data_IF_950950899550
#
_entry.id   IF_950950899550
#
_cell.length_a   1.000
_cell.length_b   1.000
_cell.length_c   1.000
_cell.angle_alpha   90.00
_cell.angle_beta   90.00
_cell.angle_gamma   90.00
#
_symmetry.space_group_name_H-M   'P 1'
#
loop_
_entity.id
_entity.type
_entity.pdbx_description
1 polymer ?
#
# COMPACT_ATOMS: atom_id res chain seq x y z
N UNK A 1 9.34 24.23 65.78
CA UNK A 1 8.09 24.74 66.90
C UNK A 1 8.18 23.92 67.85
N UNK A 2 8.97 24.50 69.53
CA UNK A 2 8.27 24.07 70.96
C UNK A 2 8.85 22.89 71.46
N UNK A 3 9.49 22.81 72.15
CA UNK A 3 9.61 23.52 73.93
C UNK A 3 9.29 21.91 74.61
N UNK A 4 10.55 22.11 75.59
CA UNK A 4 10.59 22.24 76.88
C UNK A 4 9.81 21.29 77.42
N UNK A 5 10.05 20.83 78.52
CA UNK A 5 10.28 21.30 80.10
C UNK A 5 10.71 19.83 80.65
N UNK A 6 11.83 19.93 81.70
CA UNK A 6 12.15 20.60 82.72
C UNK A 6 11.16 20.24 84.09
N UNK A 7 11.81 19.95 85.36
CA UNK A 7 12.14 20.04 86.71
C UNK A 7 11.34 18.71 87.36
N UNK A 8 11.95 18.82 88.57
CA UNK A 8 12.45 19.51 88.93
C UNK A 8 12.77 18.92 91.06
N UNK A 9 13.58 19.43 91.61
CA UNK A 9 14.12 19.14 92.62
C UNK A 9 13.35 19.04 93.81
N UNK A 10 13.51 17.89 95.38
CA UNK A 10 13.48 18.43 96.08
C UNK A 10 14.35 17.65 97.20
N UNK A 11 15.22 18.85 97.66
CA UNK A 11 15.91 18.79 99.20
C UNK A 11 14.95 18.86 99.94
N UNK A 12 15.41 17.98 101.31
CA UNK A 12 15.13 18.16 102.75
C UNK A 12 16.12 18.12 103.09
N UNK A 13 16.92 19.10 103.83
CA UNK A 13 17.32 18.89 105.70
C UNK A 13 16.63 18.66 106.60
N UNK A 14 17.48 17.93 107.38
CA UNK A 14 16.79 18.33 109.01
C UNK A 14 17.79 17.86 109.68
N UNK A 15 18.11 18.99 110.76
CA UNK A 15 19.52 18.72 111.81
C UNK A 15 18.76 17.81 112.70
N UNK A 16 20.19 17.44 113.18
CA UNK A 16 20.14 17.17 114.97
C UNK A 16 21.12 16.54 115.33
N UNK A 17 22.65 16.29 115.86
CA UNK A 17 23.61 16.57 116.61
C UNK A 17 23.40 15.43 117.61
N UNK A 18 24.14 14.64 117.42
CA UNK A 18 25.42 14.47 118.87
C UNK A 18 26.16 13.40 118.68
N UNK A 19 27.33 13.50 119.37
CA UNK A 19 28.38 12.62 118.90
C UNK A 19 28.77 11.25 119.66
N UNK A 20 29.20 10.36 119.04
CA UNK A 20 29.34 8.91 120.10
C UNK A 20 30.08 8.09 119.17
N UNK A 21 31.41 7.39 119.70
CA UNK A 21 31.65 6.33 119.47
C UNK A 21 31.99 5.53 117.87
N UNK A 22 33.01 5.94 117.65
CA UNK A 22 33.69 5.12 116.52
C UNK A 22 34.12 3.83 117.04
N UNK A 23 32.97 2.84 116.38
CA UNK A 23 33.34 1.46 116.53
C UNK A 23 34.19 1.07 114.82
N UNK A 24 35.44 0.69 114.81
CA UNK A 24 35.76 0.22 113.57
C UNK A 24 35.02 -1.63 113.54
N UNK A 25 34.47 -0.71 111.89
CA UNK A 25 33.79 -2.67 111.68
C UNK A 25 34.67 -2.97 110.70
N UNK A 26 35.56 -4.31 110.68
CA UNK A 26 36.27 -4.71 109.89
C UNK A 26 35.98 -5.03 108.58
N UNK A 27 36.41 -4.47 107.62
CA UNK A 27 36.08 -4.58 105.83
C UNK A 27 35.95 -6.03 105.75
N UNK A 28 35.44 -6.91 105.17
CA UNK A 28 35.05 -8.15 104.67
C UNK A 28 36.03 -7.81 103.43
N UNK A 29 37.81 -8.45 103.28
CA UNK A 29 38.00 -8.44 102.37
C UNK A 29 38.20 -9.65 100.94
N UNK A 30 36.32 -10.06 101.64
CA UNK A 30 35.74 -10.83 100.89
C UNK A 30 35.36 -10.68 99.40
N UNK A 31 34.15 -9.68 100.04
CA UNK A 31 33.60 -8.23 99.37
C UNK A 31 34.27 -7.45 97.87
N UNK A 32 35.50 -7.54 97.96
CA UNK A 32 36.19 -6.55 97.09
C UNK A 32 36.93 -7.56 95.95
N UNK A 33 36.68 -9.30 96.50
CA UNK A 33 37.57 -9.97 95.59
C UNK A 33 36.34 -10.51 94.36
N UNK A 34 35.53 -10.48 94.77
CA UNK A 34 33.83 -10.58 94.20
C UNK A 34 33.58 -9.84 92.23
N UNK A 35 33.59 -8.21 92.70
CA UNK A 35 33.58 -7.64 91.87
C UNK A 35 34.55 -7.30 90.87
N UNK A 36 35.75 -7.51 91.13
CA UNK A 36 36.90 -7.37 90.29
C UNK A 36 36.81 -8.52 89.42
N UNK A 37 36.69 -9.89 90.04
CA UNK A 37 36.31 -10.93 89.47
C UNK A 37 35.37 -11.35 88.09
N UNK A 38 34.31 -10.44 88.93
CA UNK A 38 33.12 -10.37 87.77
C UNK A 38 33.21 -9.28 85.92
N UNK A 39 34.43 -8.31 86.56
CA UNK A 39 34.77 -7.18 85.20
C UNK A 39 35.37 -8.05 84.30
N UNK A 40 36.46 -8.38 84.71
CA UNK A 40 37.36 -9.28 83.84
C UNK A 40 36.76 -10.35 83.19
N UNK A 41 35.92 -11.22 83.53
CA UNK A 41 34.96 -11.88 82.87
C UNK A 41 33.82 -11.30 82.06
N UNK A 42 33.74 -10.10 82.62
CA UNK A 42 32.67 -9.74 81.27
C UNK A 42 33.44 -8.78 80.21
N UNK A 43 34.77 -8.08 80.69
CA UNK A 43 35.51 -7.51 79.65
C UNK A 43 35.99 -8.68 78.53
N UNK A 44 36.24 -9.79 78.95
CA UNK A 44 36.35 -11.11 77.84
C UNK A 44 35.39 -11.73 77.23
N UNK A 45 34.25 -11.58 77.48
CA UNK A 45 32.87 -11.91 77.37
C UNK A 45 33.09 -10.56 76.05
N UNK A 46 33.18 -9.11 76.29
CA UNK A 46 32.85 -8.25 75.53
C UNK A 46 33.65 -8.59 74.28
N UNK A 47 34.81 -8.65 74.76
CA UNK A 47 36.18 -9.10 73.49
C UNK A 47 35.68 -10.11 72.65
N UNK A 48 34.75 -10.91 73.03
CA UNK A 48 34.75 -12.42 72.09
C UNK A 48 33.04 -11.80 71.53
N UNK A 49 32.54 -10.93 71.75
CA UNK A 49 31.46 -10.34 70.95
C UNK A 49 31.94 -9.85 69.87
N UNK A 50 33.04 -8.28 70.77
CA UNK A 50 33.41 -7.30 69.62
C UNK A 50 34.36 -8.05 68.31
N UNK A 51 34.93 -9.36 68.68
CA UNK A 51 36.07 -9.85 67.47
C UNK A 51 34.65 -10.76 66.89
N UNK A 52 33.72 -11.47 66.99
CA UNK A 52 32.36 -12.09 66.43
C UNK A 52 31.74 -11.22 65.27
N UNK A 53 31.49 -9.90 66.08
CA UNK A 53 30.78 -8.79 65.40
C UNK A 53 31.65 -8.29 64.17
N UNK A 54 32.98 -7.96 64.26
CA UNK A 54 33.84 -7.59 63.03
C UNK A 54 34.58 -8.69 62.58
N UNK A 55 34.34 -10.23 62.79
CA UNK A 55 34.77 -11.44 61.92
C UNK A 55 32.88 -11.52 61.02
N UNK A 56 31.55 -11.38 61.57
CA UNK A 56 30.70 -11.56 60.25
C UNK A 56 30.61 -9.86 59.76
N UNK A 57 31.23 -8.64 59.91
CA UNK A 57 31.34 -7.61 59.12
C UNK A 57 32.62 -7.93 58.36
N UNK A 58 33.65 -8.66 58.63
CA UNK A 58 34.66 -8.96 57.25
C UNK A 58 34.00 -9.80 56.44
N UNK A 59 33.34 -10.99 57.05
CA UNK A 59 32.81 -11.90 56.18
C UNK A 59 31.25 -11.36 54.85
N UNK A 60 31.00 -10.67 55.39
CA UNK A 60 30.00 -9.91 54.80
C UNK A 60 30.43 -8.84 53.67
N UNK A 61 31.56 -8.31 54.29
CA UNK A 61 32.50 -7.33 53.35
C UNK A 61 32.98 -8.16 51.99
N UNK A 62 33.34 -9.66 52.12
CA UNK A 62 33.60 -10.24 51.16
C UNK A 62 32.73 -10.91 50.57
N UNK A 63 31.34 -11.50 51.25
CA UNK A 63 30.36 -11.75 50.42
C UNK A 63 30.14 -10.76 49.41
N UNK A 64 29.52 -9.34 49.85
CA UNK A 64 29.32 -8.17 48.95
C UNK A 64 30.30 -8.14 47.94
N UNK A 65 31.63 -7.81 48.35
CA UNK A 65 32.98 -7.55 46.93
C UNK A 65 32.69 -8.93 46.34
N UNK A 66 32.46 -10.33 46.23
CA UNK A 66 32.26 -11.37 45.48
C UNK A 66 31.07 -10.84 45.04
N UNK A 67 29.81 -10.78 45.18
CA UNK A 67 28.63 -10.57 44.56
C UNK A 67 28.98 -9.08 43.58
N UNK A 68 29.82 -8.50 44.17
CA UNK A 68 29.56 -7.27 43.11
C UNK A 68 30.39 -7.83 42.14
N UNK A 69 31.69 -8.22 42.06
CA UNK A 69 32.68 -8.63 41.17
C UNK A 69 31.86 -10.00 40.30
N UNK A 70 30.65 -10.73 40.47
CA UNK A 70 29.84 -11.17 39.67
C UNK A 70 29.19 -10.27 38.73
N UNK A 71 28.87 -9.37 39.90
CA UNK A 71 27.82 -8.30 38.17
C UNK A 71 28.93 -7.54 37.78
N UNK A 72 29.75 -7.58 37.90
CA UNK A 72 30.55 -6.86 36.89
C UNK A 72 31.24 -7.38 35.65
N UNK A 73 30.28 -8.59 35.11
CA UNK A 73 30.24 -9.42 34.24
C UNK A 73 28.57 -9.90 33.39
N UNK A 74 27.62 -9.97 34.67
CA UNK A 74 26.57 -9.85 34.69
C UNK A 74 25.44 -8.86 34.82
N UNK A 75 24.69 -8.67 34.46
CA UNK A 75 23.50 -8.09 34.20
C UNK A 75 22.90 -7.81 36.19
N UNK A 76 22.36 -7.27 36.30
CA UNK A 76 21.46 -6.54 37.28
C UNK A 76 20.28 -7.88 37.53
N UNK A 77 19.58 -8.34 38.37
CA UNK A 77 18.46 -8.72 38.62
C UNK A 77 17.42 -7.77 38.60
N UNK A 78 16.24 -7.94 37.92
CA UNK A 78 15.31 -6.86 37.35
C UNK A 78 15.47 -5.91 35.84
N UNK A 79 16.67 -6.76 34.93
CA UNK A 79 17.23 -6.27 34.00
C UNK A 79 16.22 -6.42 32.65
N UNK A 80 15.74 -5.82 31.65
CA UNK A 80 15.27 -6.04 30.83
C UNK A 80 15.96 -5.95 29.23
N UNK A 81 16.33 -6.11 28.20
CA UNK A 81 16.86 -5.63 27.11
C UNK A 81 16.22 -6.11 26.19
N UNK A 82 15.40 -4.87 25.35
CA UNK A 82 14.60 -5.07 23.94
C UNK A 82 13.35 -6.50 24.52
N UNK A 83 13.00 -6.17 25.79
CA UNK A 83 11.96 -7.07 26.56
C UNK A 83 12.35 -8.64 26.99
N UNK A 84 13.60 -9.10 26.73
CA UNK A 84 14.28 -10.34 27.06
C UNK A 84 14.77 -10.13 28.52
N UNK A 85 14.12 -11.09 29.68
CA UNK A 85 15.04 -10.70 30.70
C UNK A 85 16.36 -11.52 31.15
N UNK A 86 17.48 -10.18 31.08
CA UNK A 86 18.78 -10.71 30.73
C UNK A 86 19.20 -10.71 32.34
N UNK A 87 18.11 -11.04 33.63
CA UNK A 87 18.67 -11.05 34.86
C UNK A 87 19.94 -11.80 34.74
N UNK A 88 21.25 -11.37 35.66
CA UNK A 88 22.00 -12.79 36.15
C UNK A 88 22.58 -13.44 34.59
N UNK A 89 22.50 -12.38 33.57
CA UNK A 89 22.89 -12.83 32.55
C UNK A 89 24.22 -12.08 31.80
N UNK A 90 24.95 -12.53 30.87
CA UNK A 90 26.46 -11.94 30.62
C UNK A 90 25.88 -11.38 29.47
N UNK A 91 26.63 -10.32 29.17
CA UNK A 91 26.56 -9.74 27.76
C UNK A 91 26.71 -10.83 26.31
N UNK A 92 27.17 -11.97 26.15
CA UNK A 92 26.93 -12.50 25.46
C UNK A 92 25.90 -13.48 25.58
N UNK A 93 25.90 -13.85 26.33
CA UNK A 93 24.15 -14.99 26.78
C UNK A 93 22.79 -13.81 26.26
N UNK A 94 22.91 -12.79 26.49
CA UNK A 94 22.06 -11.93 25.94
C UNK A 94 21.98 -11.89 24.39
N UNK A 95 23.01 -11.61 24.06
CA UNK A 95 23.00 -11.03 22.45
C UNK A 95 22.63 -12.46 21.64
N UNK A 96 23.00 -13.91 22.09
CA UNK A 96 22.88 -15.23 21.70
C UNK A 96 21.64 -15.81 21.38
N UNK A 97 20.77 -14.84 23.04
CA UNK A 97 19.36 -15.00 23.18
C UNK A 97 18.74 -13.95 21.68
N UNK A 98 18.87 -13.02 21.93
CA UNK A 98 18.59 -12.24 20.51
C UNK A 98 18.43 -13.06 19.13
N UNK A 99 20.07 -13.22 18.94
CA UNK A 99 20.42 -14.03 18.14
C UNK A 99 19.60 -15.48 17.42
N UNK A 100 19.10 -16.43 18.61
CA UNK A 100 18.35 -17.00 18.97
C UNK A 100 16.81 -16.98 18.48
N UNK A 101 16.33 -15.46 18.44
CA UNK A 101 14.98 -15.30 18.36
C UNK A 101 14.79 -14.98 16.79
N UNK A 102 15.97 -14.14 16.12
CA UNK A 102 16.01 -14.44 14.91
C UNK A 102 16.73 -15.12 14.02
N UNK A 103 17.11 -15.82 14.10
CA UNK A 103 17.60 -17.55 13.28
C UNK A 103 15.76 -17.97 13.22
N UNK A 104 15.00 -17.39 13.96
CA UNK A 104 13.24 -18.29 13.32
C UNK A 104 12.74 -17.11 12.82
N UNK A 105 13.01 -16.14 12.28
CA UNK A 105 12.57 -15.09 11.39
C UNK A 105 11.80 -15.34 10.52
N UNK A 106 10.42 -15.39 9.79
CA UNK A 106 9.48 -16.09 8.64
C UNK A 106 9.25 -14.78 8.40
N UNK A 107 8.95 -14.18 7.00
CA UNK A 107 7.88 -13.37 6.39
C UNK A 107 7.28 -14.03 5.84
N UNK A 108 6.03 -13.35 5.71
CA UNK A 108 4.52 -14.27 4.72
C UNK A 108 4.51 -12.78 3.22
N UNK A 109 4.89 -13.71 2.56
CA UNK A 109 4.63 -12.70 1.15
C UNK A 109 3.02 -13.05 0.36
N UNK A 110 2.15 -11.73 0.32
CA UNK A 110 1.09 -12.23 -0.14
C UNK A 110 1.19 -11.87 -1.47
N UNK A 111 0.41 -11.97 -2.60
CA UNK A 111 0.49 -11.32 -3.76
C UNK A 111 -1.32 -11.21 -4.38
N UNK A 112 -1.18 -10.88 -5.44
CA UNK A 112 -2.52 -11.25 -6.40
C UNK A 112 -2.78 -12.12 -7.01
N UNK A 113 -4.32 -12.97 -6.83
CA UNK A 113 -4.24 -13.93 -7.47
C UNK A 113 -3.22 -15.20 -6.93
N UNK A 114 -2.84 -15.28 -5.83
CA UNK A 114 -1.94 -16.25 -5.33
C UNK A 114 -2.17 -16.81 -3.91
N UNK A 115 -2.15 -17.71 -3.53
CA UNK A 115 -1.66 -17.87 -1.94
C UNK A 115 -0.55 -17.47 -1.35
N UNK A 116 -0.78 -16.61 -0.27
CA UNK A 116 0.30 -16.51 0.32
C UNK A 116 1.42 -17.74 0.88
N UNK A 117 3.00 -16.89 0.29
CA UNK A 117 4.11 -17.73 0.54
C UNK A 117 4.87 -17.02 1.76
N UNK A 118 6.17 -18.17 2.21
CA UNK A 118 6.84 -17.82 3.46
C UNK A 118 8.26 -17.63 2.90
N UNK A 119 8.89 -16.94 3.33
CA UNK A 119 10.90 -16.58 2.72
C UNK A 119 11.36 -16.72 4.38
N UNK A 120 11.90 -17.77 5.01
CA UNK A 120 12.48 -17.84 6.24
C UNK A 120 14.21 -17.04 6.33
N UNK A 121 13.87 -17.12 7.34
CA UNK A 121 15.62 -16.66 7.75
C UNK A 121 16.53 -17.19 7.46
N UNK A 122 16.67 -18.17 7.22
CA UNK A 122 17.50 -19.42 6.41
C UNK A 122 17.55 -19.59 4.88
N UNK A 123 16.28 -19.02 4.66
CA UNK A 123 16.75 -19.32 3.20
C UNK A 123 17.46 -17.90 2.57
N UNK A 124 17.69 -16.95 3.07
CA UNK A 124 18.46 -15.76 3.29
C UNK A 124 19.03 -15.67 3.66
N UNK A 125 19.81 -15.97 4.42
CA UNK A 125 20.97 -16.30 5.47
C UNK A 125 20.83 -14.89 6.65
N UNK A 126 19.62 -14.85 7.11
CA UNK A 126 19.41 -13.93 7.86
C UNK A 126 19.64 -14.11 9.24
N UNK A 127 20.46 -13.39 9.74
CA UNK A 127 21.72 -12.87 11.40
C UNK A 127 21.57 -11.66 11.95
N UNK A 128 21.35 -11.97 13.30
CA UNK A 128 21.83 -11.17 14.21
C UNK A 128 23.27 -10.58 13.76
N UNK A 129 23.75 -8.89 14.11
CA UNK A 129 24.78 -8.98 14.02
C UNK A 129 25.12 -8.41 15.52
N UNK A 130 25.74 -8.28 16.68
CA UNK A 130 26.36 -7.25 17.61
C UNK A 130 27.02 -6.38 17.01
N UNK A 131 26.63 -5.15 18.05
CA UNK A 131 26.31 -4.00 17.97
C UNK A 131 27.93 -3.34 18.44
N UNK A 132 27.98 -4.59 19.79
CA UNK A 132 28.71 -4.29 21.12
C UNK A 132 27.93 -3.23 22.15
N UNK A 133 26.74 -2.78 22.14
CA UNK A 133 25.87 -2.39 22.28
C UNK A 133 25.38 -2.54 23.83
N UNK A 134 25.51 -3.90 24.00
CA UNK A 134 24.87 -4.66 25.22
C UNK A 134 26.03 -4.82 26.31
N UNK A 135 26.90 -5.51 25.34
CA UNK A 135 28.22 -5.34 26.54
C UNK A 135 28.93 -3.95 26.98
N UNK A 136 29.12 -2.51 25.88
CA UNK A 136 28.86 -1.20 26.59
C UNK A 136 28.11 -1.06 27.54
N UNK A 137 26.69 -1.38 27.32
CA UNK A 137 25.32 -0.75 28.45
C UNK A 137 25.85 -2.26 30.33
N UNK A 138 26.69 -3.42 30.11
CA UNK A 138 27.16 -3.59 30.88
C UNK A 138 27.84 -3.11 31.48
N UNK A 139 28.71 -2.89 30.70
CA UNK A 139 30.36 -1.55 31.54
C UNK A 139 29.52 -0.36 32.07
N UNK A 140 28.70 0.22 31.90
CA UNK A 140 27.96 1.57 32.27
C UNK A 140 27.48 1.32 33.67
N UNK A 141 27.40 -0.37 33.82
CA UNK A 141 26.57 -1.13 35.54
C UNK A 141 27.89 -0.52 35.89
N UNK A 142 27.11 -0.33 37.27
CA UNK A 142 28.14 0.13 38.69
C UNK A 142 28.15 -1.35 39.31
N UNK A 143 28.58 -2.23 39.70
CA UNK A 143 28.75 -4.04 40.31
C UNK A 143 28.48 -3.32 42.04
N UNK A 144 28.90 -2.02 42.20
CA UNK A 144 28.94 -2.60 43.94
C UNK A 144 27.16 -1.65 44.27
N UNK A 145 26.25 -1.12 43.34
CA UNK A 145 25.15 -1.33 43.74
C UNK A 145 23.82 -2.30 43.24
N UNK A 146 24.68 -3.60 42.94
CA UNK A 146 23.78 -4.57 42.81
C UNK A 146 22.91 -5.06 43.64
N UNK A 147 22.61 -4.31 45.08
CA UNK A 147 21.84 -4.51 45.79
C UNK A 147 20.38 -4.20 45.20
N UNK A 148 20.38 -2.93 44.29
CA UNK A 148 19.06 -1.96 43.74
C UNK A 148 18.54 -3.09 43.18
N UNK A 149 19.28 -4.02 42.06
CA UNK A 149 18.39 -5.15 41.58
C UNK A 149 17.01 -5.88 42.07
N UNK A 150 17.26 -5.44 43.50
CA UNK A 150 16.37 -6.24 44.10
C UNK A 150 14.92 -5.73 44.25
N UNK A 151 15.09 -4.21 43.99
CA UNK A 151 14.25 -3.34 44.73
C UNK A 151 13.82 -2.33 43.20
N UNK A 152 14.48 -2.14 42.22
CA UNK A 152 14.57 -1.34 40.99
C UNK A 152 14.56 -2.71 39.38
N UNK A 153 13.57 -2.11 38.58
CA UNK A 153 13.47 -2.59 37.19
C UNK A 153 14.33 -1.93 36.59
N UNK A 154 14.80 -2.48 35.43
CA UNK A 154 15.81 -1.28 34.27
C UNK A 154 15.26 -2.30 32.81
N UNK A 155 14.72 -1.52 32.42
CA UNK A 155 14.46 -1.84 30.76
C UNK A 155 15.58 -1.12 30.04
N UNK A 156 15.98 -1.80 29.01
CA UNK A 156 16.89 -0.64 27.98
C UNK A 156 16.60 -1.44 26.59
N UNK A 157 16.56 -0.04 26.27
CA UNK A 157 16.30 -0.39 24.45
C UNK A 157 17.66 -0.35 23.69
N UNK A 158 17.85 -1.54 23.18
CA UNK A 158 19.46 -1.11 22.29
C UNK A 158 19.00 -1.69 21.00
N UNK A 159 19.94 -0.84 20.27
CA UNK A 159 19.77 -1.13 18.20
C UNK A 159 20.09 -2.40 17.86
N UNK A 160 18.77 -3.56 17.35
CA UNK A 160 19.38 -4.11 17.12
C UNK A 160 20.08 -4.37 15.36
N UNK A 161 20.93 -5.13 14.93
CA UNK A 161 21.49 -4.77 13.61
C UNK A 161 21.35 -6.11 12.88
N UNK A 162 20.60 -6.36 11.93
CA UNK A 162 20.63 -7.66 11.37
C UNK A 162 21.10 -7.63 10.21
N UNK A 163 21.41 -8.70 9.39
CA UNK A 163 22.00 -8.82 7.91
C UNK A 163 21.60 -9.88 7.19
N UNK A 164 21.37 -9.68 5.95
CA UNK A 164 20.54 -10.99 5.17
C UNK A 164 21.84 -11.31 3.60
N UNK A 165 21.26 -11.93 2.92
CA UNK A 165 21.77 -12.38 1.41
C UNK A 165 21.28 -11.70 0.62
N UNK A 166 21.51 -10.44 -0.07
CA UNK A 166 20.45 -10.29 -0.84
C UNK A 166 20.72 -10.84 -2.29
N UNK A 167 21.45 -12.03 -2.51
CA UNK A 167 21.26 -12.42 -3.65
C UNK A 167 20.72 -13.54 -3.19
N UNK A 168 20.92 -14.13 -2.26
CA UNK A 168 19.62 -15.62 -1.89
C UNK A 168 18.34 -14.48 -1.88
N UNK A 169 18.07 -13.70 -1.13
CA UNK A 169 16.54 -13.16 -1.11
C UNK A 169 16.21 -12.96 -2.89
N UNK A 170 17.35 -12.32 -3.43
CA UNK A 170 16.48 -12.71 -5.32
C UNK A 170 16.24 -13.87 -5.44
N UNK A 171 17.02 -14.96 -5.01
CA UNK A 171 16.22 -16.51 -5.65
C UNK A 171 15.28 -16.79 -5.20
N UNK A 172 15.25 -16.45 -3.68
CA UNK A 172 14.18 -16.65 -3.12
C UNK A 172 13.05 -15.86 -3.94
N UNK A 173 12.78 -14.57 -3.98
CA UNK A 173 11.62 -13.74 -4.74
C UNK A 173 11.41 -14.52 -5.88
N UNK A 174 12.47 -14.78 -6.92
CA UNK A 174 12.24 -15.60 -8.03
C UNK A 174 11.47 -16.80 -7.96
N UNK A 175 11.41 -17.62 -7.17
CA UNK A 175 11.64 -18.57 -6.81
C UNK A 175 9.92 -18.89 -6.60
N UNK A 176 9.23 -17.62 -5.73
CA UNK A 176 7.75 -17.35 -5.49
C UNK A 176 6.99 -17.95 -6.85
N UNK A 177 5.75 -18.14 -6.38
CA UNK A 177 4.81 -18.35 -7.51
C UNK A 177 4.18 -17.49 -8.29
N UNK A 178 3.71 -16.19 -7.59
CA UNK A 178 3.81 -14.70 -8.46
C UNK A 178 5.19 -14.29 -9.33
N UNK A 179 6.15 -15.12 -8.91
CA UNK A 179 7.07 -14.45 -10.15
C UNK A 179 7.26 -15.82 -11.04
N UNK A 180 6.30 -16.79 -11.40
CA UNK A 180 6.74 -17.94 -12.04
C UNK A 180 5.74 -17.28 -13.68
N UNK A 181 6.57 -17.14 -14.65
CA UNK A 181 5.59 -16.61 -15.73
C UNK A 181 4.55 -17.71 -15.70
N UNK A 182 4.38 -18.66 -15.65
CA UNK A 182 3.45 -19.46 -15.95
C UNK A 182 1.93 -19.03 -15.16
N UNK A 183 2.38 -18.51 -13.82
CA UNK A 183 0.81 -18.16 -13.27
C UNK A 183 0.78 -16.60 -12.94
N UNK A 184 1.26 -15.75 -14.13
CA UNK A 184 0.96 -14.96 -14.22
C UNK A 184 -0.16 -14.14 -15.30
N UNK A 185 -0.84 -13.91 -15.00
CA UNK A 185 -1.83 -13.02 -16.13
C UNK A 185 -1.78 -11.46 -16.31
N UNK A 186 -1.43 -11.04 -17.67
CA UNK A 186 -1.20 -9.63 -18.13
C UNK A 186 -2.38 -8.96 -17.96
N UNK A 187 -2.30 -7.65 -17.78
CA UNK A 187 -3.48 -6.96 -17.42
C UNK A 187 -4.06 -6.86 -19.12
N UNK A 188 -4.98 -6.76 -18.91
CA UNK A 188 -5.95 -5.92 -20.20
C UNK A 188 -6.56 -4.88 -20.42
N UNK A 189 -6.07 -3.72 -21.39
CA UNK A 189 -6.29 -2.51 -21.53
C UNK A 189 -7.99 -2.56 -21.59
N UNK A 190 -8.46 -1.48 -21.28
CA UNK A 190 -9.49 -0.54 -21.39
C UNK A 190 -9.72 -0.17 -22.99
N UNK A 191 -10.75 -0.96 -23.38
CA UNK A 191 -11.48 -0.49 -24.68
C UNK A 191 -12.85 -0.06 -24.94
N UNK A 192 -13.32 0.61 -25.98
CA UNK A 192 -14.52 0.76 -26.36
C UNK A 192 -15.30 0.01 -26.67
N UNK A 193 -16.31 -0.79 -26.33
CA UNK A 193 -18.07 -1.55 -26.48
C UNK A 193 -18.96 -0.78 -27.08
N UNK A 194 -19.99 -1.62 -28.01
CA UNK A 194 -21.45 -0.90 -27.44
C UNK A 194 -21.79 -2.20 -27.18
N UNK A 195 -23.00 -1.61 -25.98
CA UNK A 195 -23.87 -2.78 -25.45
C UNK A 195 -24.74 -1.79 -24.87
N UNK A 196 -26.47 -2.43 -25.00
CA UNK A 196 -27.20 -1.28 -24.31
C UNK A 196 -27.53 -0.14 -25.28
N UNK A 197 -27.83 -0.70 -26.24
CA UNK A 197 -27.60 0.74 -28.01
C UNK A 197 -26.88 1.70 -27.28
N UNK A 198 -25.13 1.75 -26.21
CA UNK A 198 -24.59 3.03 -26.19
C UNK A 198 -23.61 1.98 -26.43
N UNK A 199 -22.41 3.09 -26.97
CA UNK A 199 -21.10 3.13 -26.48
C UNK A 199 -20.70 3.02 -24.96
N UNK A 200 -19.77 2.41 -24.70
CA UNK A 200 -19.25 2.71 -23.21
C UNK A 200 -18.13 2.05 -23.63
N UNK A 201 -17.13 2.67 -22.39
CA UNK A 201 -15.79 2.59 -21.94
C UNK A 201 -15.55 1.05 -21.01
N UNK A 202 -15.59 -0.38 -21.68
CA UNK A 202 -15.15 -1.30 -20.32
C UNK A 202 -13.81 -0.92 -19.79
N UNK A 203 -13.93 -1.51 -19.07
CA UNK A 203 -12.64 -0.95 -17.85
C UNK A 203 -11.45 -1.90 -18.11
N UNK A 204 -9.95 -1.23 -17.91
CA UNK A 204 -8.92 -2.37 -18.11
C UNK A 204 -9.29 -3.41 -16.60
N UNK A 205 -8.28 -4.79 -16.75
CA UNK A 205 -8.69 -5.04 -15.99
C UNK A 205 -7.23 -5.19 -15.08
N UNK A 206 -7.19 -5.32 -14.05
CA UNK A 206 -5.86 -5.65 -13.47
C UNK A 206 -5.34 -7.40 -13.88
N UNK A 207 -3.91 -6.97 -14.31
CA UNK A 207 -3.38 -8.44 -14.37
C UNK A 207 -2.98 -8.61 -12.69
N UNK A 208 -2.04 -10.18 -12.87
CA UNK A 208 -0.66 -10.47 -11.21
C UNK A 208 0.57 -10.76 -12.21
N UNK A 209 0.97 -9.47 -13.29
CA UNK A 209 2.39 -9.67 -14.17
C UNK A 209 2.93 -8.91 -13.26
N UNK A 210 3.70 -9.75 -12.49
CA UNK A 210 4.85 -9.23 -11.13
C UNK A 210 6.05 -7.91 -11.70
N UNK A 211 6.12 -7.02 -11.46
CA UNK A 211 7.60 -6.20 -11.39
C UNK A 211 8.28 -6.57 -10.42
N UNK A 212 9.43 -7.56 -10.76
CA UNK A 212 10.18 -8.40 -9.62
C UNK A 212 11.03 -7.64 -9.37
N UNK A 213 11.51 -6.05 -9.89
CA UNK A 213 12.41 -4.48 -9.24
C UNK A 213 11.82 -4.40 -8.00
N UNK A 214 10.64 -4.19 -8.11
CA UNK A 214 9.58 -3.48 -6.96
C UNK A 214 8.96 -4.33 -5.96
N UNK A 215 8.93 -5.59 -6.42
CA UNK A 215 8.62 -6.86 -5.45
C UNK A 215 9.60 -6.98 -4.68
N UNK A 216 10.73 -7.59 -4.97
CA UNK A 216 12.21 -7.41 -4.62
C UNK A 216 12.30 -6.51 -3.33
N UNK A 217 12.43 -5.47 -4.15
CA UNK A 217 12.39 -4.05 -3.13
C UNK A 217 11.42 -3.76 -2.30
N UNK A 218 10.12 -4.07 -2.10
CA UNK A 218 9.22 -4.50 -1.28
C UNK A 218 9.52 -5.35 0.17
N UNK A 219 9.74 -6.61 -0.67
CA UNK A 219 10.15 -7.33 0.53
C UNK A 219 11.57 -7.20 1.21
N UNK A 220 12.51 -6.56 1.15
CA UNK A 220 13.89 -6.35 1.38
C UNK A 220 13.74 -4.95 2.30
N UNK A 221 12.63 -4.13 2.11
CA UNK A 221 12.38 -3.29 3.09
C UNK A 221 11.59 -3.84 4.20
N UNK A 222 10.61 -4.81 3.94
CA UNK A 222 9.56 -5.50 4.79
C UNK A 222 10.69 -6.09 5.27
N UNK A 223 11.86 -7.16 5.49
CA UNK A 223 12.91 -7.48 6.20
C UNK A 223 13.66 -7.36 6.84
N UNK A 224 14.05 -5.70 6.40
CA UNK A 224 14.98 -4.71 7.26
C UNK A 224 14.23 -3.75 7.97
N UNK A 225 12.92 -4.00 8.32
CA UNK A 225 12.36 -3.28 9.19
C UNK A 225 11.44 -4.64 10.04
N UNK A 226 11.95 -5.49 9.78
CA UNK A 226 11.32 -6.84 10.57
C UNK A 226 9.89 -6.99 10.97
N UNK A 227 9.58 -6.83 9.70
CA UNK A 227 8.15 -7.38 9.50
C UNK A 227 7.75 -8.99 9.21
N UNK A 228 6.51 -8.61 9.61
CA UNK A 228 6.08 -10.41 9.92
C UNK A 228 5.30 -10.94 8.27
N UNK A 229 4.56 -10.32 8.09
CA UNK A 229 4.26 -9.87 6.38
C UNK A 229 4.32 -8.40 5.47
N UNK A 230 4.38 -8.93 4.05
CA UNK A 230 4.44 -7.91 3.00
C UNK A 230 3.47 -8.31 2.44
N UNK A 231 2.50 -7.42 1.73
CA UNK A 231 1.78 -7.48 1.04
C UNK A 231 1.64 -7.04 -0.17
N UNK A 232 2.27 -7.51 -1.36
CA UNK A 232 2.57 -6.52 -2.86
C UNK A 232 1.33 -6.20 -3.53
N UNK A 233 -0.15 -7.05 -3.05
CA UNK A 233 -1.11 -6.45 -3.74
C UNK A 233 -1.56 -4.84 -3.27
N UNK A 234 -0.88 -4.61 -2.34
CA UNK A 234 -1.01 -3.15 -1.91
C UNK A 234 -0.39 -1.75 -2.65
N UNK A 235 0.13 -2.40 -3.00
CA UNK A 235 1.40 -1.48 -3.82
C UNK A 235 0.91 -1.84 -5.81
N UNK A 236 0.43 -0.77 -6.56
CA UNK A 236 -0.12 -1.15 -7.52
C UNK A 236 1.42 -1.30 -8.69
N UNK A 237 2.50 -0.60 -8.02
CA UNK A 237 4.28 -0.32 -8.82
C UNK A 237 4.13 -1.82 -8.83
N UNK A 238 4.00 -2.96 -8.07
CA UNK A 238 4.84 -4.06 -8.33
C UNK A 238 4.01 -5.02 -9.24
N UNK A 239 2.91 -4.42 -9.70
CA UNK A 239 2.51 -5.29 -10.72
C UNK A 239 3.04 -3.95 -11.93
N UNK A 240 2.30 -4.60 -13.57
CA UNK A 240 2.81 -4.28 -14.72
C UNK A 240 0.65 -3.81 -14.78
N UNK A 241 0.67 -2.49 -14.84
CA UNK A 241 -0.50 -1.76 -15.41
C UNK A 241 -0.68 -2.01 -16.28
N UNK A 242 -2.12 -2.17 -17.18
CA UNK A 242 -2.34 -1.62 -18.73
C UNK A 242 -2.14 -0.40 -18.97
N UNK A 243 -1.87 -0.75 -20.64
CA UNK A 243 -1.16 0.26 -21.24
C UNK A 243 -2.25 1.82 -21.51
N UNK A 244 -3.31 0.97 -21.14
CA UNK A 244 -4.51 2.05 -21.58
C UNK A 244 -5.52 2.04 -20.66
N UNK A 245 -6.36 3.10 -19.86
CA UNK A 245 -7.06 2.99 -18.59
C UNK A 245 -8.72 3.50 -19.26
N UNK A 246 -9.29 3.16 -18.03
CA UNK A 246 -11.12 3.75 -18.59
C UNK A 246 -10.87 5.64 -18.78
N UNK A 247 -9.76 6.26 -17.92
CA UNK A 247 -9.72 7.19 -17.80
C UNK A 247 -8.88 8.06 -18.94
N UNK A 248 -8.22 6.85 -20.06
CA UNK A 248 -7.81 7.74 -21.41
C UNK A 248 -8.66 8.63 -22.09
N UNK A 249 -8.53 9.86 -22.35
CA UNK A 249 -9.33 10.87 -22.78
C UNK A 249 -9.31 10.91 -24.35
N UNK A 250 -8.49 9.54 -25.08
CA UNK A 250 -8.70 8.84 -26.45
C UNK A 250 -9.83 8.44 -26.57
N UNK A 251 -9.60 7.15 -25.73
CA UNK A 251 -11.27 6.54 -25.62
C UNK A 251 -12.84 7.32 -25.08
N UNK A 252 -12.10 8.28 -24.35
CA UNK A 252 -13.56 9.07 -24.35
C UNK A 252 -13.88 10.04 -25.58
N UNK A 253 -12.96 10.34 -25.88
CA UNK A 253 -13.29 10.98 -27.15
C UNK A 253 -13.91 9.99 -28.32
N UNK A 254 -13.27 9.12 -28.62
CA UNK A 254 -13.81 7.62 -28.69
C UNK A 254 -15.57 7.27 -28.59
N UNK A 255 -15.64 7.51 -26.99
CA UNK A 255 -16.63 7.12 -26.99
C UNK A 255 -17.96 8.25 -27.42
N UNK A 256 -17.53 9.30 -26.83
CA UNK A 256 -18.68 10.48 -27.51
C UNK A 256 -18.70 10.56 -28.67
N UNK A 257 -17.91 10.49 -29.73
CA UNK A 257 -17.59 10.13 -31.26
C UNK A 257 -18.77 9.23 -31.80
N UNK A 258 -18.55 8.18 -31.41
CA UNK A 258 -19.77 6.92 -31.60
C UNK A 258 -20.70 7.23 -31.07
N UNK A 259 -21.10 7.78 -30.01
CA UNK A 259 -22.29 7.88 -29.55
C UNK A 259 -23.23 9.15 -29.68
N UNK A 260 -22.38 9.75 -30.46
CA UNK A 260 -23.04 11.20 -31.91
C UNK A 260 -23.16 10.78 -32.83
N UNK A 261 -22.36 9.18 -33.49
CA UNK A 261 -22.83 8.85 -34.80
C UNK A 261 -23.93 7.98 -34.53
N UNK A 262 -24.49 7.21 -32.78
CA UNK A 262 -25.76 7.10 -33.00
C UNK A 262 -27.19 7.74 -33.29
N UNK A 263 -27.10 8.85 -33.19
CA UNK A 263 -27.93 9.82 -33.13
C UNK A 263 -28.17 10.94 -34.32
N UNK A 264 -27.43 9.92 -35.19
CA UNK A 264 -27.42 11.04 -37.17
C UNK A 264 -29.03 10.17 -37.20
N UNK A 265 -29.62 11.19 -37.68
CA UNK A 265 -30.92 10.82 -38.23
C UNK A 265 -30.87 11.77 -39.60
N UNK A 266 -30.39 11.66 -40.74
CA UNK A 266 -31.01 12.09 -41.91
C UNK A 266 -31.79 11.29 -42.92
N UNK A 267 -32.77 12.96 -43.46
CA UNK A 267 -33.46 12.33 -44.07
C UNK A 267 -33.33 13.10 -45.43
N UNK A 268 -33.45 12.03 -46.69
CA UNK A 268 -33.27 12.84 -47.97
C UNK A 268 -34.87 12.67 -48.47
N UNK A 269 -35.05 13.94 -48.97
CA UNK A 269 -35.90 13.94 -50.07
C UNK A 269 -36.08 14.06 -51.25
N UNK A 270 -36.42 13.42 -52.05
CA UNK A 270 -36.77 13.38 -53.31
C UNK A 270 -38.02 13.29 -54.05
N UNK A 271 -38.56 14.40 -53.93
CA UNK A 271 -40.24 15.07 -54.55
C UNK A 271 -41.01 14.58 -53.38
N UNK A 272 -41.98 13.31 -53.36
CA UNK A 272 -42.58 12.89 -52.29
C UNK A 272 -41.95 11.90 -52.13
N UNK A 273 -40.96 11.42 -52.13
CA UNK A 273 -40.41 10.19 -51.39
C UNK A 273 -38.92 10.37 -50.21
N UNK A 274 -38.76 9.81 -49.56
CA UNK A 274 -38.11 10.04 -48.31
C UNK A 274 -37.26 8.54 -48.42
N UNK A 275 -36.14 8.84 -48.12
CA UNK A 275 -34.84 8.00 -47.36
C UNK A 275 -34.27 8.30 -46.38
N UNK A 276 -34.31 7.66 -45.24
CA UNK A 276 -33.76 8.27 -43.85
C UNK A 276 -32.35 7.18 -43.81
N UNK A 277 -31.25 7.98 -43.75
CA UNK A 277 -29.92 7.36 -42.37
C UNK A 277 -30.07 7.49 -41.07
N UNK A 278 -30.33 6.47 -40.52
CA UNK A 278 -30.25 6.53 -39.49
C UNK A 278 -29.09 6.22 -38.21
N UNK A 279 -28.66 6.09 -37.26
CA UNK A 279 -27.55 5.93 -36.30
C UNK A 279 -27.59 4.01 -36.11
N UNK A 280 -29.01 3.29 -36.38
CA UNK A 280 -28.42 2.32 -36.39
C UNK A 280 -27.90 1.57 -37.60
N UNK A 281 -28.47 2.37 -38.79
CA UNK A 281 -27.89 1.75 -40.32
C UNK A 281 -25.95 2.16 -40.29
N UNK A 282 -25.58 3.13 -39.77
CA UNK A 282 -24.26 3.96 -39.27
C UNK A 282 -23.52 2.95 -38.54
N UNK A 283 -24.41 2.58 -37.73
CA UNK A 283 -23.45 1.56 -36.53
C UNK A 283 -23.20 -0.18 -36.81
N UNK A 284 -23.72 -0.06 -38.08
CA UNK A 284 -23.43 -1.57 -38.79
C UNK A 284 -22.53 -1.55 -39.68
N UNK A 285 -21.55 0.28 -40.21
CA UNK A 285 -20.91 0.12 -41.05
C UNK A 285 -19.18 -0.27 -40.15
N UNK A 286 -19.65 0.07 -38.58
CA UNK A 286 -18.43 -0.04 -37.24
C UNK A 286 -18.05 -1.76 -37.72
N UNK A 287 -17.10 -2.25 -37.28
CA UNK A 287 -16.39 -3.54 -37.06
C UNK A 287 -16.13 -3.21 -35.57
N UNK A 288 -16.23 -5.00 -35.13
CA UNK A 288 -15.89 -5.31 -33.99
C UNK A 288 -15.61 -6.65 -33.86
N UNK A 289 -14.53 -6.36 -32.65
CA UNK A 289 -13.98 -8.56 -32.61
C UNK A 289 -14.73 -9.29 -31.87
N UNK A 290 -14.41 -9.90 -31.62
CA UNK A 290 -15.38 -11.57 -31.09
C UNK A 290 -15.59 -11.04 -29.70
N UNK A 291 -14.88 -10.34 -28.84
CA UNK A 291 -15.09 -9.76 -27.25
C UNK A 291 -16.30 -8.20 -27.67
N UNK A 292 -16.46 -7.89 -28.83
CA UNK A 292 -17.14 -6.78 -28.85
C UNK A 292 -16.54 -5.46 -28.75
N UNK A 293 -15.23 -5.48 -28.38
CA UNK A 293 -13.99 -4.46 -29.35
C UNK A 293 -14.49 -3.79 -30.41
N UNK A 294 -14.65 -2.41 -30.19
CA UNK A 294 -14.30 -1.62 -31.38
C UNK A 294 -12.89 -1.56 -31.82
N UNK A 295 -13.03 -1.91 -33.33
CA UNK A 295 -11.88 -1.77 -34.16
C UNK A 295 -11.21 -0.97 -34.46
N UNK A 296 -10.10 -0.29 -34.97
CA UNK A 296 -9.77 0.30 -35.74
C UNK A 296 -10.20 0.75 -36.96
N UNK A 297 -10.65 1.94 -37.75
CA UNK A 297 -11.29 2.14 -38.86
C UNK A 297 -9.60 1.81 -39.90
N UNK A 298 -9.52 1.28 -40.64
CA UNK A 298 -9.23 0.87 -41.68
C UNK A 298 -9.42 2.21 -43.13
N UNK A 299 -10.34 2.72 -43.36
CA UNK A 299 -10.97 3.33 -44.35
C UNK A 299 -12.42 2.84 -44.53
N UNK A 300 -12.58 1.76 -44.06
CA UNK A 300 -13.67 0.91 -44.35
C UNK A 300 -15.57 1.83 -43.57
N UNK A 301 -15.52 2.62 -43.30
CA UNK A 301 -16.35 3.51 -42.41
C UNK A 301 -16.53 4.22 -44.22
N UNK A 302 -15.62 4.88 -44.41
CA UNK A 302 -15.46 5.82 -45.44
C UNK A 302 -16.41 5.07 -47.03
N UNK A 303 -15.79 4.38 -47.25
CA UNK A 303 -15.97 3.36 -48.24
C UNK A 303 -17.34 3.13 -47.90
N UNK A 304 -18.45 2.27 -46.94
CA UNK A 304 -19.74 2.25 -46.78
C UNK A 304 -20.45 3.92 -47.08
N UNK A 305 -19.87 5.20 -46.55
CA UNK A 305 -20.63 6.22 -47.00
C UNK A 305 -20.69 6.27 -48.36
N UNK A 306 -19.46 6.21 -49.41
CA UNK A 306 -19.06 6.25 -50.50
C UNK A 306 -20.71 5.22 -51.26
N UNK A 307 -20.24 3.71 -50.83
CA UNK A 307 -21.15 2.81 -51.22
C UNK A 307 -22.97 3.52 -51.36
N UNK A 308 -23.02 3.69 -49.86
CA UNK A 308 -24.76 4.41 -49.43
C UNK A 308 -25.05 5.23 -50.74
N UNK A 309 -24.66 7.05 -50.77
CA UNK A 309 -24.39 7.40 -51.75
C UNK A 309 -24.59 7.23 -53.01
N UNK A 310 -23.46 5.93 -53.20
CA UNK A 310 -24.21 5.39 -54.87
C UNK A 310 -25.22 4.74 -54.65
N UNK A 311 -25.68 4.32 -53.94
CA UNK A 311 -26.61 3.18 -53.82
C UNK A 311 -27.96 4.19 -54.00
N UNK A 312 -28.12 5.49 -53.07
CA UNK A 312 -29.13 6.61 -53.18
C UNK A 312 -28.82 7.01 -54.95
N UNK A 313 -28.01 7.07 -55.18
CA UNK A 313 -27.89 8.15 -56.66
C UNK A 313 -28.31 6.76 -57.30
N UNK A 314 -28.22 5.36 -57.97
CA UNK A 314 -28.44 4.50 -58.42
C UNK A 314 -30.12 4.09 -58.22
N UNK A 315 -30.56 4.88 -57.28
CA UNK A 315 -32.24 4.61 -56.60
C UNK A 315 -33.00 5.88 -57.07
N UNK A 316 -32.45 6.72 -56.95
CA UNK A 316 -33.42 8.10 -57.21
C UNK A 316 -32.76 9.47 -58.80
N UNK A 317 -31.14 9.26 -59.24
CA UNK A 317 -30.87 9.45 -60.18
C UNK A 317 -32.03 9.32 -61.26
N UNK A 318 -32.57 10.53 -62.10
CA UNK A 318 -33.62 10.56 -63.02
C UNK A 318 -32.48 11.65 -64.37
N UNK A 319 -31.22 11.45 -64.52
CA UNK A 319 -30.67 11.91 -65.52
C UNK A 319 -30.99 10.79 -66.57
N UNK A 320 -31.36 10.98 -67.89
CA UNK A 320 -31.15 9.41 -68.74
C UNK A 320 -32.20 8.50 -68.84
N UNK A 321 -33.19 8.63 -67.89
CA UNK A 321 -34.03 7.90 -67.80
C UNK A 321 -35.20 8.24 -68.91
N UNK A 322 -35.85 6.97 -69.20
CA UNK A 322 -37.30 7.08 -70.13
C UNK A 322 -38.46 7.75 -69.60
N UNK A 323 -38.80 9.03 -69.82
CA UNK A 323 -40.05 9.43 -69.50
C UNK A 323 -41.64 9.20 -70.37
N UNK A 324 -42.27 9.34 -70.30
CA UNK A 324 -43.46 9.59 -70.91
C UNK A 324 -43.86 10.98 -70.76
N UNK A 325 -43.69 11.87 -72.13
CA UNK A 325 -44.89 13.12 -72.08
C UNK A 325 -46.11 12.89 -72.89
N UNK A 326 -47.38 13.16 -72.24
CA UNK A 326 -48.20 13.83 -73.11
C UNK A 326 -48.25 15.07 -73.63
N UNK A 327 -48.05 14.85 -75.08
CA UNK A 327 -48.28 15.89 -75.80
C UNK A 327 -49.51 17.09 -75.70
N UNK A 328 -49.54 18.40 -76.19
CA UNK A 328 -51.04 19.35 -75.96
C UNK A 328 -51.82 18.50 -77.17
N UNK A 329 -51.64 17.45 -78.13
CA UNK A 329 -52.32 16.74 -78.77
C UNK A 329 -52.83 15.70 -78.13
N UNK A 330 -52.71 15.35 -76.97
CA UNK A 330 -53.27 13.97 -76.58
C UNK A 330 -52.48 12.82 -76.80
N UNK A 331 -51.26 13.19 -77.51
CA UNK A 331 -50.18 11.74 -77.97
C UNK A 331 -49.28 11.80 -76.96
N UNK A 332 -49.28 10.51 -76.63
CA UNK A 332 -47.69 9.84 -75.30
C UNK A 332 -46.71 9.97 -76.48
N UNK A 333 -45.69 10.97 -75.98
CA UNK A 333 -44.64 10.40 -76.56
C UNK A 333 -43.31 9.92 -75.28
N UNK A 334 -42.20 9.07 -75.83
CA UNK A 334 -40.88 8.65 -75.13
C UNK A 334 -40.07 9.97 -75.31
N UNK A 335 -39.76 10.38 -74.40
CA UNK A 335 -38.02 11.04 -74.40
C UNK A 335 -36.77 10.33 -73.74
N UNK A 336 -36.56 10.17 -74.30
CA UNK A 336 -35.05 9.01 -73.98
C UNK A 336 -33.81 9.84 -73.61
N UNK A 337 -32.83 9.81 -73.03
CA UNK A 337 -31.01 9.85 -72.89
C UNK A 337 -31.08 11.68 -72.60
N UNK A 338 -32.00 12.53 -72.06
CA UNK A 338 -31.94 13.76 -72.11
C UNK A 338 -31.11 14.56 -70.73
N UNK A 339 -30.34 15.74 -71.13
CA UNK A 339 -29.82 15.98 -70.33
C UNK A 339 -30.51 16.43 -69.10
N UNK A 340 -32.24 16.28 -69.32
CA UNK A 340 -32.69 16.68 -68.22
C UNK A 340 -33.53 15.73 -67.01
N UNK A 341 -33.26 16.13 -65.25
CA UNK A 341 -33.48 15.09 -64.50
C UNK A 341 -32.74 15.21 -63.30
N UNK A 342 -32.74 15.08 -62.04
CA UNK A 342 -32.28 14.97 -61.04
C UNK A 342 -30.79 13.82 -61.21
N UNK A 343 -29.54 14.47 -61.02
CA UNK A 343 -28.54 13.66 -60.59
C UNK A 343 -27.04 14.02 -59.46
N UNK A 344 -26.97 13.08 -58.67
CA UNK A 344 -26.35 13.06 -57.59
C UNK A 344 -25.25 13.71 -58.03
N UNK A 345 -24.43 14.61 -57.27
CA UNK A 345 -23.20 14.67 -56.83
C UNK A 345 -22.44 13.89 -56.14
N UNK A 346 -21.99 12.54 -56.14
CA UNK A 346 -22.00 11.59 -55.27
C UNK A 346 -20.15 11.94 -54.73
N UNK A 347 -19.64 12.65 -54.91
CA UNK A 347 -18.25 13.29 -54.53
C UNK A 347 -18.49 14.22 -53.07
N UNK A 348 -19.38 14.91 -53.40
CA UNK A 348 -19.67 16.12 -52.60
C UNK A 348 -20.58 15.93 -51.68
N UNK A 349 -21.61 14.79 -52.21
CA UNK A 349 -22.51 14.65 -51.28
C UNK A 349 -21.83 13.58 -50.20
N UNK A 350 -20.87 12.68 -50.64
CA UNK A 350 -19.80 11.94 -49.58
C UNK A 350 -19.45 12.56 -48.63
N UNK A 351 -18.65 13.48 -49.21
CA UNK A 351 -18.64 14.54 -48.52
C UNK A 351 -18.95 15.28 -47.28
N UNK A 352 -20.23 15.51 -47.74
CA UNK A 352 -20.89 16.16 -47.06
C UNK A 352 -21.76 15.12 -45.83
N UNK A 353 -22.36 14.30 -46.69
CA UNK A 353 -22.71 13.32 -45.42
C UNK A 353 -21.70 12.65 -44.65
N UNK A 354 -20.28 12.59 -44.62
CA UNK A 354 -19.45 12.19 -43.98
C UNK A 354 -19.40 13.42 -42.58
N UNK A 355 -19.27 14.42 -43.38
CA UNK A 355 -19.61 16.18 -42.38
C UNK A 355 -20.86 16.08 -41.22
N UNK A 356 -21.78 15.15 -41.87
CA UNK A 356 -23.11 15.41 -40.59
C UNK A 356 -22.94 13.92 -40.00
N UNK A 357 -22.25 12.88 -40.46
CA UNK A 357 -22.08 12.00 -39.83
C UNK A 357 -21.45 12.52 -38.43
N UNK A 358 -20.32 12.96 -38.48
CA UNK A 358 -18.80 12.66 -37.75
C UNK A 358 -19.65 13.76 -36.80
N UNK A 359 -20.55 15.30 -37.12
CA UNK A 359 -21.27 16.00 -36.37
C UNK A 359 -22.24 15.25 -35.09
N UNK A 360 -23.15 14.44 -35.81
CA UNK A 360 -24.24 13.91 -35.17
C UNK A 360 -25.43 14.48 -35.63
N UNK A 361 -25.92 15.14 -36.86
CA UNK A 361 -26.67 16.07 -37.44
C UNK A 361 -27.65 15.34 -37.72
N UNK A 362 -28.70 15.77 -37.30
CA UNK A 362 -30.51 15.43 -37.33
C UNK A 362 -30.90 16.52 -38.56
N UNK A 363 -31.53 15.65 -39.53
CA UNK A 363 -31.53 16.74 -40.51
C UNK A 363 -32.60 16.46 -42.01
N UNK A 364 -33.75 17.02 -42.41
CA UNK A 364 -34.16 16.57 -43.78
C UNK A 364 -34.06 17.61 -44.66
N UNK A 365 -33.45 17.29 -45.87
CA UNK A 365 -32.52 17.56 -46.93
C UNK A 365 -33.09 16.89 -48.20
N UNK A 366 -32.52 17.71 -49.21
CA UNK A 366 -32.30 17.28 -50.45
C UNK A 366 -30.69 16.51 -50.66
N UNK A 367 -30.26 15.81 -51.33
CA UNK A 367 -29.17 15.57 -51.43
C UNK A 367 -28.11 16.55 -52.44
N UNK A 368 -27.08 16.81 -52.23
CA UNK A 368 -26.33 17.48 -53.31
C UNK A 368 -26.37 17.33 -54.98
N UNK A 369 -26.92 17.86 -55.67
CA UNK A 369 -27.23 17.24 -57.17
C UNK A 369 -25.79 18.40 -57.80
N UNK A 370 -25.56 17.71 -58.57
CA UNK A 370 -24.22 17.53 -60.04
C UNK A 370 -25.63 18.86 -61.30
N UNK A 371 -26.58 18.07 -60.98
CA UNK A 371 -27.59 18.34 -62.02
C UNK A 371 -29.14 18.48 -61.95
N UNK A 372 -29.75 19.53 -62.11
CA UNK A 372 -31.35 19.45 -61.36
C UNK A 372 -31.81 20.18 -62.39
N UNK A 373 -33.35 19.21 -62.21
CA UNK A 373 -34.18 19.97 -63.40
C UNK A 373 -35.06 20.93 -62.57
N UNK A 374 -34.95 21.93 -63.40
CA UNK A 374 -35.67 23.12 -63.54
C UNK A 374 -37.41 23.17 -63.75
N UNK A 375 -37.63 23.49 -62.51
CA UNK A 375 -39.32 22.97 -62.29
C UNK A 375 -39.89 23.91 -63.38
N UNK A 376 -40.82 23.17 -63.93
CA UNK A 376 -41.68 23.52 -64.71
C UNK A 376 -41.54 24.85 -65.32
N UNK A 377 -42.02 25.44 -66.68
CA UNK A 377 -41.73 26.37 -66.88
C UNK A 377 -40.65 27.02 -68.14
N UNK A 378 -39.86 26.90 -68.50
CA UNK A 378 -38.90 27.22 -69.77
C UNK A 378 -38.31 26.72 -70.51
N UNK A 379 -38.68 25.28 -70.30
CA UNK A 379 -38.48 24.06 -71.63
C UNK A 379 -39.77 24.11 -72.68
N UNK A 380 -40.88 24.55 -72.69
CA UNK A 380 -41.85 24.53 -73.39
C UNK A 380 -41.47 25.07 -74.66
N UNK A 381 -40.77 26.41 -74.69
CA UNK A 381 -40.62 27.25 -75.75
C UNK A 381 -39.53 26.96 -76.38
N UNK A 382 -38.52 25.67 -76.30
CA UNK A 382 -37.53 25.37 -77.50
C UNK A 382 -37.39 24.57 -78.08
N UNK A 383 -38.75 23.51 -78.02
CA UNK A 383 -39.46 22.29 -78.62
C UNK A 383 -40.18 23.41 -80.13
N UNK A 384 -39.36 23.99 -80.74
CA UNK A 384 -39.82 24.47 -81.95
C UNK A 384 -39.28 22.72 -83.29
N UNK A 385 -40.64 22.19 -83.26
CA UNK A 385 -40.04 20.95 -84.92
C UNK A 385 -41.01 22.01 -86.10
#
# INVERSE_FOLDING_TARGET
MRQKEVMGQSIRTSKSARPGTITYVPIDKSEFRSTVSSDKKKNKIMKIVVMLIVMILVMSCCVYAGISYYYSYHFFLGTTINGIDSSNKTAYEVEQEIAGKKDNYVIQVSARMQEPQTITGKDIDYQYVSSGEILQLLKTQKPWEWIRGFFETKNYMVQEETVFSREKLEEQVSSLNCAKKENQIAPENAYVSFSNSEFTIVPETEGSELNAKEAYQMISRAIDNEAADVDLGSNPKAYKEADVTRDSSELQNMVNMYNSLAKVNITYTFGDETVTLDGNTIKNWLQFDEKGQLLPDDGAFRQHVVDYVAQLAADHDTVGTERQFETTSGRIVYVYGSAYGWKIDQDKEAAQLMQEIQSGTQTTREPVYSMRANAHGSMISEIHI
#
